data_IF_367658647636
#
_entry.id   IF_367658647636
#
_cell.length_a   1.000
_cell.length_b   1.000
_cell.length_c   1.000
_cell.angle_alpha   90.00
_cell.angle_beta   90.00
_cell.angle_gamma   90.00
#
_symmetry.space_group_name_H-M   'P 1'
#
loop_
_entity.id
_entity.type
_entity.pdbx_description
1 polymer ?
#
# COMPACT_ATOMS: atom_id res chain seq x y z
N UNK A 1 0.83 24.28 -3.24
CA UNK A 1 1.39 24.50 -2.13
C UNK A 1 1.24 23.54 -1.39
N UNK A 2 2.46 22.99 -0.18
CA UNK A 2 2.30 21.81 0.28
C UNK A 2 1.12 22.06 1.30
N UNK A 3 0.23 20.77 1.49
CA UNK A 3 -0.18 20.29 2.67
C UNK A 3 0.07 20.96 3.97
N UNK A 4 -0.62 21.18 4.92
CA UNK A 4 -0.28 21.54 6.03
C UNK A 4 -1.20 20.88 7.12
N UNK A 5 -0.94 19.54 7.78
CA UNK A 5 -1.95 18.78 8.79
C UNK A 5 -2.02 19.85 10.17
N UNK A 6 -3.19 19.84 10.14
CA UNK A 6 -3.99 21.21 11.24
C UNK A 6 -3.83 19.99 12.94
N UNK A 7 -3.88 20.21 13.47
CA UNK A 7 -3.80 19.83 15.20
C UNK A 7 -4.86 18.75 14.64
N UNK A 8 -5.84 18.82 14.20
CA UNK A 8 -6.82 17.60 14.43
C UNK A 8 -6.61 16.42 13.27
N UNK A 9 -6.15 16.85 12.02
CA UNK A 9 -5.52 15.42 11.33
C UNK A 9 -4.66 14.82 11.83
N UNK A 10 -3.63 15.48 12.96
CA UNK A 10 -2.48 14.79 13.74
C UNK A 10 -3.39 13.79 14.54
N UNK A 11 -4.06 14.46 15.49
CA UNK A 11 -4.74 14.07 16.21
C UNK A 11 -5.91 12.00 15.84
N UNK A 12 -6.43 12.96 14.33
CA UNK A 12 -7.46 11.52 13.94
C UNK A 12 -6.38 10.43 13.64
N UNK A 13 -4.95 11.18 13.04
CA UNK A 13 -3.87 9.58 12.09
C UNK A 13 -3.42 8.71 13.64
N UNK A 14 -3.18 9.23 14.88
CA UNK A 14 -2.61 8.99 16.35
C UNK A 14 -3.84 8.30 16.94
N UNK A 15 -5.27 8.84 16.78
CA UNK A 15 -6.34 8.58 17.55
C UNK A 15 -6.68 7.43 16.92
N UNK A 16 -7.07 7.15 15.91
CA UNK A 16 -7.71 6.51 14.38
C UNK A 16 -7.06 5.41 13.90
N UNK A 17 -5.74 5.70 13.77
CA UNK A 17 -4.71 5.11 13.05
C UNK A 17 -4.56 5.23 11.63
N UNK A 18 -5.30 6.42 10.92
CA UNK A 18 -5.20 6.33 9.69
C UNK A 18 -5.71 8.02 9.66
N UNK A 19 -5.56 8.29 8.56
CA UNK A 19 -6.01 9.50 7.66
C UNK A 19 -5.98 9.69 5.88
N UNK A 20 -7.37 10.30 5.93
CA UNK A 20 -7.46 10.61 4.84
C UNK A 20 -7.22 11.77 4.22
N UNK A 21 -6.44 12.29 2.90
CA UNK A 21 -6.55 13.64 2.10
C UNK A 21 -7.23 13.37 0.81
N UNK A 22 -8.04 14.10 0.36
CA UNK A 22 -8.93 13.99 -0.99
C UNK A 22 -7.90 15.27 -1.65
N UNK A 23 -8.15 15.02 -2.99
CA UNK A 23 -7.73 15.91 -4.16
C UNK A 23 -5.93 16.26 -3.69
N UNK A 24 -5.10 14.96 -3.81
CA UNK A 24 -3.90 15.29 -3.42
C UNK A 24 -3.23 15.47 -4.90
N UNK A 25 -3.74 14.57 -5.85
CA UNK A 25 -3.10 14.31 -7.44
C UNK A 25 -4.37 14.77 -8.14
N UNK A 26 -4.22 15.21 -9.19
CA UNK A 26 -4.92 15.68 -10.43
C UNK A 26 -5.55 14.45 -11.36
N UNK A 27 -6.80 14.91 -11.54
CA UNK A 27 -6.91 13.75 -12.84
C UNK A 27 -6.07 13.18 -13.43
N UNK A 28 -5.58 14.09 -14.08
CA UNK A 28 -4.54 14.26 -15.27
C UNK A 28 -3.60 12.86 -14.88
N UNK A 29 -2.49 13.36 -13.68
CA UNK A 29 -1.61 12.69 -13.02
C UNK A 29 -2.16 11.34 -12.37
N UNK A 30 -3.26 10.86 -12.22
CA UNK A 30 -3.99 9.40 -12.00
C UNK A 30 -4.58 9.16 -13.24
N UNK A 31 -4.68 9.66 -14.08
CA UNK A 31 -5.13 8.99 -15.49
C UNK A 31 -3.78 8.28 -15.84
N UNK A 32 -2.64 9.46 -16.28
CA UNK A 32 -1.09 9.07 -16.40
C UNK A 32 -0.98 7.69 -15.40
N UNK A 33 -1.18 7.40 -13.94
CA UNK A 33 -0.80 6.34 -13.62
C UNK A 33 -1.66 4.97 -14.08
N UNK A 34 -3.17 5.43 -13.92
CA UNK A 34 -3.94 4.27 -15.10
C UNK A 34 -3.31 3.84 -16.11
N UNK A 35 -2.72 4.29 -16.99
CA UNK A 35 -2.34 3.49 -18.34
C UNK A 35 -1.14 3.23 -17.65
N UNK A 36 -0.21 3.43 -16.76
CA UNK A 36 1.26 3.18 -16.55
C UNK A 36 0.58 1.79 -15.85
N UNK A 37 -0.53 1.49 -15.19
CA UNK A 37 -0.56 0.35 -14.38
C UNK A 37 -1.50 -0.96 -16.08
N UNK A 38 -2.09 -0.37 -16.45
CA UNK A 38 -2.55 -1.33 -17.95
C UNK A 38 -1.32 -1.80 -18.38
N UNK A 39 -0.08 -0.84 -18.60
CA UNK A 39 0.59 -1.69 -19.31
C UNK A 39 1.61 -2.61 -18.37
N UNK A 40 1.81 -2.14 -17.08
CA UNK A 40 2.25 -2.82 -16.12
C UNK A 40 1.30 -4.59 -16.17
N UNK A 41 -0.26 -4.23 -16.46
CA UNK A 41 -1.10 -5.53 -16.75
C UNK A 41 -0.87 -6.27 -17.81
N UNK A 42 -0.44 -5.67 -18.69
CA UNK A 42 -0.44 -6.52 -20.02
C UNK A 42 1.06 -6.94 -20.13
N UNK A 43 2.23 -6.41 -19.39
CA UNK A 43 3.51 -6.89 -19.05
C UNK A 43 3.38 -8.32 -17.97
N UNK A 44 2.97 -7.90 -17.02
CA UNK A 44 2.60 -9.27 -16.17
C UNK A 44 1.67 -10.48 -16.92
N UNK A 45 0.60 -10.09 -17.83
CA UNK A 45 0.31 -11.51 -18.66
C UNK A 45 1.29 -12.18 -19.25
N UNK A 46 2.23 -11.14 -19.95
CA UNK A 46 3.48 -11.94 -20.94
C UNK A 46 4.62 -12.69 -20.02
N UNK A 47 4.74 -12.19 -19.13
CA UNK A 47 5.41 -12.88 -18.22
C UNK A 47 4.62 -13.84 -17.76
N UNK A 48 3.61 -14.18 -17.17
CA UNK A 48 2.75 -14.89 -16.76
C UNK A 48 2.89 -16.27 -17.18
N UNK A 49 2.28 -15.83 -18.76
CA UNK A 49 2.24 -16.78 -20.03
C UNK A 49 4.12 -17.77 -19.90
N UNK A 50 5.09 -17.00 -20.03
CA UNK A 50 6.05 -17.69 -19.84
C UNK A 50 6.57 -18.47 -18.49
N UNK A 51 5.69 -18.35 -17.23
CA UNK A 51 6.05 -18.89 -16.49
C UNK A 51 5.21 -20.93 -16.59
N UNK A 52 6.80 -21.37 -16.01
CA UNK A 52 6.54 -22.78 -15.93
C UNK A 52 4.61 -23.42 -15.33
N UNK A 53 4.12 -23.94 -15.87
CA UNK A 53 2.79 -24.79 -15.38
C UNK A 53 3.18 -25.46 -13.65
N UNK A 54 2.89 -24.64 -12.84
CA UNK A 54 3.06 -24.99 -11.40
C UNK A 54 1.84 -26.05 -10.97
N UNK A 55 1.85 -26.86 -10.69
CA UNK A 55 0.77 -27.47 -9.97
C UNK A 55 0.45 -27.27 -8.80
N UNK A 56 1.22 -26.28 -7.64
CA UNK A 56 1.54 -26.44 -6.30
C UNK A 56 0.48 -24.48 -6.37
N UNK A 57 -0.52 -24.56 -5.14
CA UNK A 57 -1.26 -23.71 -4.56
C UNK A 57 0.31 -22.79 -3.85
N UNK A 58 0.61 -21.33 -4.61
CA UNK A 58 1.28 -20.40 -3.67
C UNK A 58 1.96 -19.22 -4.62
N UNK A 59 2.34 -18.30 -3.95
CA UNK A 59 2.86 -17.27 -4.94
C UNK A 59 4.44 -17.64 -5.89
N UNK A 60 3.96 -17.53 -6.75
CA UNK A 60 5.17 -17.00 -7.79
C UNK A 60 5.63 -15.40 -8.07
N UNK A 61 6.88 -15.73 -8.35
CA UNK A 61 7.42 -14.49 -8.43
C UNK A 61 7.91 -14.65 -9.71
N UNK A 62 8.44 -13.26 -10.73
CA UNK A 62 9.26 -12.82 -11.75
C UNK A 62 9.71 -11.20 -11.33
N UNK A 63 10.82 -11.47 -11.42
CA UNK A 63 11.37 -9.89 -11.67
C UNK A 63 11.48 -9.77 -13.73
N UNK A 64 11.45 -8.23 -13.30
CA UNK A 64 11.29 -7.48 -15.07
C UNK A 64 11.66 -5.87 -14.47
N UNK A 65 12.39 -5.34 -15.70
CA UNK A 65 12.67 -3.90 -15.50
C UNK A 65 12.71 -3.30 -14.15
N UNK A 66 13.16 -3.68 -12.92
CA UNK A 66 13.38 -3.84 -11.85
C UNK A 66 12.91 -3.30 -10.68
N UNK A 67 11.60 -4.63 -11.21
CA UNK A 67 10.11 -4.53 -10.52
C UNK A 67 9.95 -6.39 -9.98
N UNK A 68 9.15 -6.50 -9.13
CA UNK A 68 9.02 -7.75 -9.17
C UNK A 68 7.19 -8.20 -9.20
N UNK A 69 7.01 -9.03 -10.23
CA UNK A 69 5.73 -9.26 -10.49
C UNK A 69 5.34 -10.56 -9.01
N UNK A 70 4.31 -10.65 -8.76
CA UNK A 70 3.83 -11.47 -7.89
C UNK A 70 2.56 -11.91 -8.18
N UNK A 71 2.37 -13.36 -8.38
CA UNK A 71 1.39 -13.63 -9.24
C UNK A 71 0.95 -14.99 -8.30
N UNK A 72 -0.38 -15.16 -8.16
CA UNK A 72 -1.23 -16.54 -7.13
C UNK A 72 -2.35 -16.76 -7.54
N UNK A 73 -3.31 -18.03 -7.09
CA UNK A 73 -3.87 -18.21 -7.62
C UNK A 73 -4.38 -18.49 -8.93
N UNK A 74 -5.48 -18.84 -9.63
CA UNK A 74 -5.82 -18.98 -11.07
C UNK A 74 -7.26 -17.90 -11.05
N UNK A 75 -7.24 -17.05 -12.02
CA UNK A 75 -8.03 -15.80 -12.39
C UNK A 75 -9.11 -17.10 -13.32
N UNK A 76 -9.91 -17.30 -12.89
CA UNK A 76 -11.23 -18.13 -13.09
C UNK A 76 -11.80 -17.57 -14.28
N UNK A 77 -12.34 -16.49 -14.39
CA UNK A 77 -12.49 -15.38 -15.57
C UNK A 77 -11.79 -16.06 -17.11
N UNK A 78 -10.59 -15.87 -17.20
CA UNK A 78 -9.32 -16.02 -17.41
C UNK A 78 -8.66 -17.47 -18.17
N UNK A 79 -8.86 -18.15 -16.68
CA UNK A 79 -8.45 -19.91 -16.68
C UNK A 79 -6.88 -19.25 -16.13
N UNK A 80 -5.91 -18.64 -15.68
CA UNK A 80 -4.47 -17.82 -16.08
C UNK A 80 -4.40 -17.40 -14.74
N UNK A 81 -3.40 -17.50 -14.23
CA UNK A 81 -2.58 -16.95 -13.19
C UNK A 81 -2.68 -15.67 -13.12
N UNK A 82 -3.17 -15.58 -11.66
CA UNK A 82 -3.43 -13.91 -10.92
C UNK A 82 -2.31 -13.15 -10.88
N UNK A 83 -2.07 -12.06 -11.23
CA UNK A 83 -1.55 -10.67 -11.19
C UNK A 83 -1.65 -10.26 -9.66
N UNK A 84 -1.16 -10.46 -8.44
CA UNK A 84 -1.38 -10.22 -7.12
C UNK A 84 -0.92 -8.66 -7.00
N UNK A 85 0.30 -8.30 -7.26
CA UNK A 85 1.10 -7.26 -7.04
C UNK A 85 2.01 -6.86 -7.95
N UNK A 86 2.62 -5.62 -7.93
CA UNK A 86 3.86 -5.92 -8.58
C UNK A 86 4.23 -4.95 -7.12
N UNK A 87 6.05 -5.27 -6.56
CA UNK A 87 6.71 -4.58 -5.77
C UNK A 87 7.66 -3.79 -6.63
N UNK A 88 7.90 -2.62 -6.26
CA UNK A 88 9.03 -1.90 -6.45
C UNK A 88 8.11 -1.52 -8.12
N UNK A 89 7.02 -1.33 -8.32
CA UNK A 89 6.65 -0.83 -9.68
C UNK A 89 7.21 0.36 -10.03
N UNK A 90 7.95 1.18 -9.81
CA UNK A 90 8.32 2.43 -10.25
C UNK A 90 9.92 1.41 -10.98
N UNK A 91 10.15 0.70 -10.56
CA UNK A 91 11.47 -0.24 -11.76
C UNK A 91 11.25 -0.46 -12.98
N UNK A 92 9.86 -0.83 -13.42
CA UNK A 92 9.43 -0.59 -14.64
C UNK A 92 8.61 0.05 -15.15
N UNK A 93 7.77 1.22 -14.67
CA UNK A 93 6.72 2.26 -14.71
C UNK A 93 7.43 3.44 -13.74
N UNK A 94 8.12 4.58 -14.30
CA UNK A 94 8.54 5.42 -13.50
C UNK A 94 7.50 6.60 -12.72
N UNK A 95 6.35 6.40 -13.05
CA UNK A 95 5.47 7.24 -12.70
C UNK A 95 4.62 6.95 -11.43
N UNK A 96 4.71 5.58 -10.88
CA UNK A 96 4.67 5.05 -9.75
C UNK A 96 6.18 5.69 -8.53
N UNK A 97 6.84 5.62 -8.92
CA UNK A 97 8.35 5.95 -8.26
C UNK A 97 8.17 7.37 -8.01
N UNK A 98 7.64 8.34 -9.14
CA UNK A 98 7.56 9.64 -9.15
C UNK A 98 6.69 10.35 -8.19
N UNK A 99 5.10 9.10 -8.40
CA UNK A 99 4.11 9.59 -7.42
C UNK A 99 4.74 9.28 -5.40
N UNK A 100 5.18 8.20 -5.39
CA UNK A 100 5.47 7.83 -4.27
C UNK A 100 6.47 8.75 -3.58
N UNK A 101 7.46 9.84 -4.16
CA UNK A 101 8.11 10.64 -4.00
C UNK A 101 7.88 12.34 -4.31
N UNK A 102 6.53 12.04 -4.88
CA UNK A 102 5.86 13.60 -4.49
C UNK A 102 6.25 14.46 -3.03
N UNK A 103 6.20 15.61 -3.56
CA UNK A 103 6.56 16.42 -2.72
C UNK A 103 5.48 16.78 -1.31
N UNK A 104 3.91 16.62 -2.08
CA UNK A 104 2.81 16.72 -1.64
C UNK A 104 2.41 15.40 -0.78
N UNK A 105 2.94 14.62 -1.11
CA UNK A 105 3.11 13.16 -0.42
C UNK A 105 3.83 12.72 0.75
N UNK A 106 5.16 13.30 0.28
CA UNK A 106 5.94 13.36 1.39
C UNK A 106 6.25 14.67 2.37
N UNK A 107 5.18 15.19 2.18
CA UNK A 107 5.35 16.66 3.11
C UNK A 107 4.36 16.05 4.15
N UNK A 108 3.22 14.99 3.77
CA UNK A 108 2.58 15.15 4.83
C UNK A 108 3.33 13.43 6.07
N UNK A 109 3.85 12.62 4.70
CA UNK A 109 4.86 11.67 5.86
C UNK A 109 5.85 11.79 6.67
N UNK A 110 5.95 13.32 6.43
CA UNK A 110 7.53 14.23 7.28
C UNK A 110 6.62 14.60 8.51
N UNK A 111 5.50 15.20 8.42
CA UNK A 111 4.37 15.49 9.54
C UNK A 111 3.97 14.83 10.68
N UNK A 112 3.24 12.96 9.46
CA UNK A 112 2.93 12.21 10.61
C UNK A 112 4.48 11.67 11.45
N UNK A 113 5.73 11.08 10.24
CA UNK A 113 6.75 10.70 11.44
C UNK A 113 7.16 11.97 11.78
N UNK A 114 7.31 13.49 12.28
CA UNK A 114 7.95 14.04 12.90
C UNK A 114 9.35 14.17 12.14
N UNK A 115 9.83 13.59 10.96
CA UNK A 115 11.22 13.58 10.54
C UNK A 115 11.08 14.71 9.37
N UNK A 116 12.07 14.90 8.67
CA UNK A 116 12.86 15.65 7.17
C UNK A 116 12.88 14.47 6.40
N UNK A 117 13.52 13.21 7.18
CA UNK A 117 14.17 12.19 6.42
C UNK A 117 13.21 10.80 6.36
N UNK A 118 12.96 9.64 5.64
CA UNK A 118 13.15 8.90 5.49
C UNK A 118 13.26 7.81 4.63
N UNK A 119 13.15 6.55 5.05
CA UNK A 119 13.76 5.32 4.34
C UNK A 119 12.39 4.87 3.68
N UNK A 120 12.14 5.15 2.41
CA UNK A 120 11.05 4.46 1.09
C UNK A 120 11.32 2.63 1.14
N UNK A 121 10.54 2.27 1.93
CA UNK A 121 10.88 0.01 1.82
C UNK A 121 9.88 0.11 0.52
N UNK A 122 8.79 0.84 0.45
CA UNK A 122 7.68 0.20 -0.84
C UNK A 122 7.75 1.00 -1.74
N UNK A 123 7.35 0.90 -2.81
CA UNK A 123 6.37 1.30 -4.21
C UNK A 123 5.83 0.50 -4.71
N UNK A 124 4.49 -0.21 -4.43
CA UNK A 124 3.78 -1.02 -5.27
C UNK A 124 2.71 -0.40 -5.66
N UNK A 125 2.41 -1.51 -6.94
CA UNK A 125 0.58 -1.47 -7.83
C UNK A 125 0.01 -2.58 -7.45
N UNK A 126 -1.18 -2.20 -6.80
CA UNK A 126 -2.02 -3.56 -6.55
C UNK A 126 -3.44 -2.98 -7.28
N UNK A 127 -4.03 -3.59 -7.75
CA UNK A 127 -5.24 -4.28 -8.94
C UNK A 127 -5.90 -4.81 -8.46
N UNK A 128 -7.18 -4.58 -8.15
CA UNK A 128 -8.55 -5.94 -8.53
C UNK A 128 -8.92 -5.40 -9.14
N UNK A 129 -9.19 -6.35 -9.92
CA UNK A 129 -10.27 -6.63 -11.38
C UNK A 129 -11.37 -7.44 -10.77
N UNK A 130 -12.87 -6.60 -11.65
CA UNK A 130 -14.27 -7.26 -11.29
C UNK A 130 -13.96 -9.11 -11.20
N UNK A 131 -14.40 -9.46 -10.43
CA UNK A 131 -14.33 -11.12 -10.21
C UNK A 131 -13.02 -11.36 -10.10
N UNK A 132 -12.08 -11.20 -9.37
CA UNK A 132 -10.67 -11.41 -9.26
C UNK A 132 -10.41 -12.59 -8.30
N UNK A 133 -11.29 -12.17 -7.22
CA UNK A 133 -11.38 -12.74 -6.52
C UNK A 133 -10.04 -12.73 -4.89
N UNK A 134 -9.46 -11.60 -5.51
CA UNK A 134 -8.30 -11.16 -4.64
C UNK A 134 -9.30 -10.04 -3.04
N UNK A 135 -9.02 -11.02 -2.19
CA UNK A 135 -9.01 -10.30 -0.79
C UNK A 135 -7.87 -10.41 0.05
N UNK A 136 -7.87 -9.07 1.11
CA UNK A 136 -7.02 -9.53 1.69
C UNK A 136 -7.43 -9.63 3.43
N UNK A 137 -6.89 -10.54 4.07
CA UNK A 137 -7.99 -10.74 5.57
C UNK A 137 -6.98 -9.59 6.61
N UNK A 138 -7.88 -9.50 7.80
CA UNK A 138 -7.54 -8.73 8.83
C UNK A 138 -5.97 -8.82 8.90
N UNK A 139 -5.41 -7.90 8.90
CA UNK A 139 -3.67 -7.31 9.29
C UNK A 139 -3.67 -6.31 9.76
N UNK A 140 -2.28 -5.91 10.27
CA UNK A 140 -1.57 -5.17 10.75
C UNK A 140 -0.15 -5.29 10.18
N UNK A 141 0.27 -3.73 9.21
CA UNK A 141 1.40 -3.79 8.55
C UNK A 141 2.75 -3.82 9.34
N UNK A 142 2.70 -4.00 10.82
CA UNK A 142 3.47 -4.25 11.41
C UNK A 142 3.72 -5.94 11.00
N UNK A 143 3.16 -6.63 11.11
CA UNK A 143 3.42 -8.09 10.63
C UNK A 143 4.34 -8.03 9.42
N UNK A 144 4.18 -8.16 8.80
CA UNK A 144 4.66 -7.57 7.34
C UNK A 144 6.20 -6.89 7.47
N UNK A 145 6.04 -5.73 8.73
CA UNK A 145 7.75 -5.43 8.68
C UNK A 145 8.48 -5.85 9.96
N UNK A 146 7.74 -7.16 10.18
CA UNK A 146 8.83 -8.00 11.29
C UNK A 146 8.65 -7.31 12.72
N UNK A 147 7.65 -6.53 13.21
CA UNK A 147 7.58 -6.16 14.43
C UNK A 147 7.75 -7.15 15.67
N UNK A 148 8.80 -6.75 16.85
CA UNK A 148 8.90 -7.67 17.86
C UNK A 148 9.86 -8.94 17.33
N UNK A 149 10.63 -8.34 16.44
CA UNK A 149 12.17 -9.17 15.56
C UNK A 149 13.52 -8.26 15.80
N UNK A 150 14.46 -8.58 15.62
CA UNK A 150 15.46 -7.72 15.18
C UNK A 150 15.53 -7.25 14.56
N UNK A 151 14.73 -7.80 13.34
CA UNK A 151 14.63 -6.81 12.01
C UNK A 151 13.82 -5.55 12.28
N UNK A 152 13.71 -4.86 12.91
CA UNK A 152 12.20 -3.85 13.33
C UNK A 152 12.65 -3.27 14.79
N UNK A 153 13.16 -1.84 14.62
CA UNK A 153 13.01 -1.14 16.01
C UNK A 153 11.98 0.32 15.64
N UNK A 154 11.48 0.25 16.73
CA UNK A 154 10.79 1.51 17.36
C UNK A 154 11.46 2.25 17.51
N UNK A 155 11.92 3.47 17.04
CA UNK A 155 13.01 4.23 17.22
C UNK A 155 12.24 5.65 17.78
N UNK A 156 10.58 5.73 17.45
CA UNK A 156 9.85 7.26 18.13
C UNK A 156 8.66 6.46 19.09
N UNK A 157 8.62 5.20 19.22
CA UNK A 157 7.43 4.70 20.30
C UNK A 157 6.51 4.59 19.56
N UNK A 158 6.41 5.15 18.28
CA UNK A 158 4.68 4.93 17.50
C UNK A 158 4.34 4.18 16.17
N UNK A 159 5.82 3.10 16.31
CA UNK A 159 5.84 2.02 15.30
C UNK A 159 6.55 2.85 14.05
N UNK A 160 7.32 3.85 13.97
CA UNK A 160 9.04 4.74 13.48
C UNK A 160 8.09 4.26 11.57
N UNK A 161 6.78 3.94 11.15
CA UNK A 161 6.61 3.77 10.23
C UNK A 161 5.13 4.36 9.87
N UNK A 162 5.21 4.80 8.31
CA UNK A 162 3.80 5.25 7.66
C UNK A 162 3.51 4.84 6.29
N UNK A 163 2.43 3.82 5.99
CA UNK A 163 2.42 3.74 4.24
C UNK A 163 1.08 4.63 4.23
N UNK A 164 1.15 4.51 2.73
CA UNK A 164 0.86 5.62 2.24
C UNK A 164 -0.35 4.36 0.98
N UNK A 165 -1.24 5.20 0.11
CA UNK A 165 -2.25 4.58 -0.36
C UNK A 165 -2.86 5.48 -1.39
N UNK A 166 -2.42 5.72 -3.06
CA UNK A 166 -2.96 6.86 -3.74
C UNK A 166 -3.65 6.02 -4.49
N UNK A 167 -5.52 6.29 -4.47
CA UNK A 167 -6.47 5.75 -5.27
C UNK A 167 -6.17 6.28 -6.82
N UNK A 168 -5.87 5.32 -8.02
CA UNK A 168 -5.72 5.44 -8.95
C UNK A 168 -7.48 5.47 -9.71
N UNK A 169 -8.44 4.71 -9.40
CA UNK A 169 -9.38 4.76 -9.18
C UNK A 169 -10.12 5.00 -8.06
N UNK A 170 -11.63 5.62 -8.27
CA UNK A 170 -12.27 5.74 -7.57
C UNK A 170 -13.12 4.25 -6.69
N UNK A 171 -12.68 4.30 -5.39
CA UNK A 171 -12.86 3.46 -4.25
C UNK A 171 -14.53 3.28 -3.82
N UNK A 172 -15.12 2.02 -4.34
CA UNK A 172 -16.65 2.10 -3.70
C UNK A 172 -16.93 0.86 -2.91
N UNK A 173 -17.83 0.87 -2.46
CA UNK A 173 -18.31 -0.27 -1.67
C UNK A 173 -18.24 -1.84 -1.84
N UNK A 174 -18.32 -1.47 -3.38
CA UNK A 174 -18.18 -2.95 -4.20
C UNK A 174 -17.09 -3.37 -5.18
N UNK A 175 -15.93 -2.56 -5.14
CA UNK A 175 -15.21 -3.07 -5.85
C UNK A 175 -13.46 -3.13 -5.14
N UNK A 176 -14.17 -3.09 -3.39
CA UNK A 176 -12.83 -4.13 -2.30
C UNK A 176 -12.43 -3.09 -1.93
N UNK A 177 -12.95 -1.63 -1.27
CA UNK A 177 -12.16 -0.52 -0.38
C UNK A 177 -11.27 -1.48 0.66
N UNK A 178 -10.10 -0.37 0.97
CA UNK A 178 -9.52 -0.47 2.44
C UNK A 178 -10.95 -0.30 3.19
N UNK A 179 -10.92 -1.55 4.48
CA UNK A 179 -11.63 -1.16 5.64
C UNK A 179 -10.74 -0.84 6.93
N UNK A 180 -10.66 -0.01 7.14
CA UNK A 180 -10.46 0.56 8.92
C UNK A 180 -10.73 -0.17 9.58
N UNK A 181 -10.19 -0.12 10.86
CA UNK A 181 -10.43 -0.63 12.49
C UNK A 181 -10.17 0.72 12.80
N UNK A 182 -10.72 1.84 13.28
CA UNK A 182 -10.05 2.65 14.17
C UNK A 182 -9.92 2.58 15.32
N UNK A 183 -8.64 3.08 16.03
CA UNK A 183 -8.47 2.81 17.44
C UNK A 183 -7.78 1.48 17.48
N UNK A 184 -7.69 0.56 16.54
CA UNK A 184 -7.07 -0.44 16.49
C UNK A 184 -5.57 -0.73 16.65
N UNK A 185 -4.99 0.31 16.83
CA UNK A 185 -3.72 0.76 16.85
C UNK A 185 -3.14 0.78 18.02
N UNK A 186 -3.64 1.64 18.75
CA UNK A 186 -3.66 1.77 19.88
C UNK A 186 -3.06 0.76 21.19
N UNK A 187 -3.00 -0.53 20.69
CA UNK A 187 -2.79 -2.03 21.45
C UNK A 187 -0.96 -1.78 20.84
N UNK A 188 -0.61 -1.61 20.04
CA UNK A 188 0.62 -1.31 19.16
C UNK A 188 0.41 -2.73 18.14
N UNK A 189 1.69 -3.23 18.32
CA UNK A 189 2.03 -4.67 17.66
C UNK A 189 0.83 -6.08 18.32
N UNK A 190 -0.22 -6.27 17.89
CA UNK A 190 -0.35 -7.76 17.87
C UNK A 190 -0.29 -9.10 17.09
N UNK A 191 -0.41 -10.44 17.65
CA UNK A 191 -0.49 -11.35 17.50
C UNK A 191 -1.04 -11.79 16.12
N UNK A 192 -0.59 -11.95 14.77
CA UNK A 192 -1.42 -11.92 13.92
C UNK A 192 -2.90 -12.92 13.34
N UNK A 193 -2.75 -14.22 14.97
CA UNK A 193 -4.00 -14.91 14.36
C UNK A 193 -4.77 -14.20 15.40
N UNK A 194 -4.62 -13.63 16.32
CA UNK A 194 -5.69 -12.72 17.50
C UNK A 194 -6.41 -11.90 16.68
N UNK A 195 -5.41 -10.71 15.48
CA UNK A 195 -5.68 -10.18 14.52
C UNK A 195 -6.80 -10.75 14.05
N UNK A 196 -6.56 -12.06 12.99
CA UNK A 196 -7.11 -12.52 11.96
C UNK A 196 -9.03 -13.11 12.71
N UNK A 197 -8.69 -13.59 13.64
CA UNK A 197 -9.59 -13.73 14.68
C UNK A 197 -10.27 -12.95 15.28
N UNK A 198 -10.09 -11.93 15.29
CA UNK A 198 -10.96 -10.67 16.39
C UNK A 198 -11.32 -9.90 15.41
N UNK A 199 -10.64 -9.75 14.20
CA UNK A 199 -11.48 -8.76 13.27
C UNK A 199 -12.19 -9.08 12.00
N UNK A 200 -11.90 -10.36 11.80
CA UNK A 200 -12.25 -11.00 11.05
C UNK A 200 -14.48 -10.64 9.93
N UNK A 201 -14.78 -10.98 11.22
CA UNK A 201 -16.14 -10.37 11.19
C UNK A 201 -16.82 -8.98 12.01
N UNK A 202 -15.81 -8.69 12.10
CA UNK A 202 -15.96 -7.29 12.79
C UNK A 202 -16.43 -6.17 11.61
N UNK A 203 -17.59 -5.31 11.96
CA UNK A 203 -17.92 -4.20 10.58
C UNK A 203 -16.81 -3.19 11.13
N UNK A 204 -15.86 -2.75 9.84
CA UNK A 204 -14.90 -1.47 10.04
C UNK A 204 -15.60 -0.71 8.82
N UNK A 205 -14.71 0.38 9.15
CA UNK A 205 -14.88 1.71 8.08
C UNK A 205 -14.13 1.70 6.70
N UNK A 206 -14.92 1.47 5.55
CA UNK A 206 -14.32 1.77 4.29
C UNK A 206 -13.88 3.05 3.79
N UNK A 207 -12.79 2.79 3.58
CA UNK A 207 -11.86 4.03 2.96
C UNK A 207 -12.64 4.40 1.19
N UNK A 208 -13.60 5.08 1.27
CA UNK A 208 -14.29 5.38 0.00
C UNK A 208 -13.35 6.62 -0.76
N UNK A 209 -12.26 6.01 -1.56
CA UNK A 209 -10.94 7.40 -2.13
C UNK A 209 -11.84 7.76 -3.22
N UNK A 210 -11.95 8.87 -3.71
CA UNK A 210 -11.94 9.69 -5.17
C UNK A 210 -10.87 9.50 -5.95
N UNK A 211 -10.36 9.18 -6.96
CA UNK A 211 -9.28 9.02 -7.69
C UNK A 211 -8.22 10.32 -7.62
N UNK A 212 -6.95 10.02 -7.06
CA UNK A 212 -6.15 11.15 -6.72
C UNK A 212 -6.54 11.15 -5.64
N UNK A 213 -7.44 11.41 -4.27
CA UNK A 213 -7.08 11.05 -2.56
C UNK A 213 -6.06 9.98 -2.77
N UNK A 214 -5.63 10.27 -1.10
CA UNK A 214 -4.34 9.55 -0.59
C UNK A 214 -4.96 8.93 1.31
N UNK A 215 -4.50 7.64 1.34
CA UNK A 215 -5.02 7.57 2.75
C UNK A 215 -3.47 7.17 3.36
N UNK A 216 -3.24 7.89 4.54
CA UNK A 216 -2.07 7.51 5.37
C UNK A 216 -2.19 6.36 6.68
N UNK A 217 -1.42 5.90 6.77
CA UNK A 217 -1.70 5.00 8.12
C UNK A 217 -0.65 4.59 8.77
N UNK A 218 -0.41 4.06 9.89
CA UNK A 218 0.67 3.60 11.04
C UNK A 218 0.27 2.26 10.71
N UNK A 219 1.37 1.66 11.49
CA UNK A 219 1.90 0.56 11.23
C UNK A 219 1.02 -0.63 11.90
N UNK A 220 0.16 -0.42 13.21
CA UNK A 220 -0.38 -0.57 13.86
C UNK A 220 -1.99 -0.66 13.93
N UNK A 221 -2.64 0.33 12.77
CA UNK A 221 -4.34 0.25 12.62
C UNK A 221 -4.47 -1.46 11.53
N UNK A 222 -5.27 -2.35 12.72
CA UNK A 222 -6.16 -2.93 11.55
C UNK A 222 -7.17 -3.21 10.28
N UNK A 223 -6.36 -3.64 9.43
CA UNK A 223 -7.25 -3.23 8.34
C UNK A 223 -7.45 -4.33 7.36
N UNK A 224 -8.49 -4.52 6.54
CA UNK A 224 -8.47 -5.31 5.44
C UNK A 224 -9.08 -4.63 3.80
N UNK A 225 -9.53 -5.48 3.44
CA UNK A 225 -9.92 -5.43 1.87
C UNK A 225 -10.46 -6.28 1.13
N UNK A 226 -12.30 -6.41 0.28
CA UNK A 226 -12.73 -7.29 0.33
C UNK A 226 -12.18 -7.61 -1.33
N UNK A 227 -13.06 -8.27 -2.02
CA UNK A 227 -12.78 -8.73 -3.23
C UNK A 227 -13.32 -7.50 -4.20
N UNK A 228 -13.15 -6.95 -5.09
CA UNK A 228 -13.89 -6.44 -6.46
C UNK A 228 -15.16 -7.01 -6.28
N UNK A 229 -16.17 -6.59 -6.45
CA UNK A 229 -17.80 -7.68 -7.07
C UNK A 229 -18.32 -6.03 -7.98
N UNK A 230 -17.52 -5.11 -8.44
CA UNK A 230 -17.85 -3.84 -9.14
C UNK A 230 -17.59 -4.18 -10.20
N UNK A 231 -17.82 -3.39 -11.46
CA UNK A 231 -17.74 -3.61 -12.76
C UNK A 231 -16.44 -3.24 -13.26
N UNK A 232 -15.58 -2.27 -12.83
CA UNK A 232 -14.66 -0.66 -12.76
C UNK A 232 -13.42 -1.90 -12.31
N UNK A 233 -12.12 -1.72 -12.27
CA UNK A 233 -10.54 -1.66 -11.62
C UNK A 233 -11.04 -1.02 -10.60
N UNK A 234 -10.05 -1.44 -9.46
CA UNK A 234 -10.05 -0.52 -8.53
C UNK A 234 -8.07 -0.82 -8.44
N UNK A 235 -7.65 0.17 -8.53
CA UNK A 235 -6.16 -0.10 -8.69
C UNK A 235 -5.33 1.33 -7.71
N UNK A 236 -4.42 1.13 -6.98
CA UNK A 236 -3.83 1.66 -6.03
C UNK A 236 -2.17 1.68 -6.00
N UNK A 237 -1.55 2.96 -5.56
CA UNK A 237 -0.21 3.15 -5.48
C UNK A 237 0.09 2.75 -4.06
N UNK A 238 0.75 2.22 -3.61
CA UNK A 238 1.36 1.91 -2.21
C UNK A 238 3.04 2.20 -2.03
N UNK A 239 2.84 3.23 -0.90
CA UNK A 239 4.71 3.64 -0.71
C UNK A 239 4.49 3.13 0.51
N UNK A 240 5.34 2.94 1.34
CA UNK A 240 6.05 2.89 2.66
C UNK A 240 6.95 3.40 3.19
N UNK A 241 6.99 4.43 4.48
CA UNK A 241 8.05 5.02 4.66
C UNK A 241 8.43 4.77 6.39
N UNK A 242 9.38 4.49 6.36
CA UNK A 242 10.25 4.50 7.94
C UNK A 242 11.13 5.25 8.34
N UNK A 243 11.64 5.41 9.39
CA UNK A 243 12.22 6.08 9.98
C UNK A 243 13.72 5.98 9.75
N UNK A 244 14.95 6.76 9.58
CA UNK A 244 15.91 5.93 9.67
C UNK A 244 16.48 5.18 10.66
N UNK A 245 17.14 3.70 10.63
CA UNK A 245 16.91 2.87 11.57
C UNK A 245 16.24 2.17 12.13
N UNK A 246 14.98 2.20 11.57
CA UNK A 246 13.61 1.54 12.19
C UNK A 246 13.80 0.16 11.23
N UNK A 247 14.27 0.16 10.26
CA UNK A 247 14.53 -1.50 9.71
C UNK A 247 15.73 -1.87 9.20
N UNK A 248 15.82 -3.17 9.02
CA UNK A 248 17.10 -3.83 8.89
C UNK A 248 17.11 -5.07 7.86
N UNK A 249 16.34 -4.74 7.36
CA UNK A 249 15.98 -5.73 6.09
C UNK A 249 16.09 -5.66 4.92
N UNK A 250 16.05 -5.79 4.16
CA UNK A 250 16.35 -5.74 2.30
C UNK A 250 14.93 -6.03 1.75
N UNK A 251 14.26 -5.37 1.21
CA UNK A 251 13.34 -5.28 0.33
C UNK A 251 13.78 -5.62 -1.08
N UNK A 252 13.23 -5.76 -1.76
CA UNK A 252 12.86 -5.82 -3.18
C UNK A 252 12.58 -4.42 -3.77
N UNK A 253 13.98 -4.05 -4.50
CA UNK A 253 13.63 -2.51 -5.65
C UNK A 253 14.90 -1.42 -4.87
N UNK A 254 15.68 -0.76 -5.63
CA UNK A 254 16.08 -0.24 -5.71
C UNK A 254 15.80 0.85 -4.23
N UNK A 255 15.00 0.99 -3.79
CA UNK A 255 14.70 1.78 -2.80
C UNK A 255 14.97 1.27 -1.55
N UNK A 256 15.54 0.01 -1.28
CA UNK A 256 15.61 -0.73 0.00
C UNK A 256 16.64 0.39 1.03
N UNK A 257 16.81 0.79 1.47
CA UNK A 257 17.70 1.81 2.62
C UNK A 257 18.29 2.80 2.25
N UNK A 258 17.83 3.54 0.83
CA UNK A 258 17.48 5.09 0.22
C UNK A 258 16.97 5.84 1.14
N UNK A 259 17.62 6.67 1.53
CA UNK A 259 17.07 7.79 1.90
C UNK A 259 16.13 8.82 1.13
N UNK A 260 15.21 9.40 1.93
CA UNK A 260 14.27 10.44 1.23
C UNK A 260 14.22 11.23 1.93
N UNK A 261 14.62 12.39 1.15
CA UNK A 261 14.23 13.89 1.89
C UNK A 261 12.67 13.93 1.86
N UNK A 262 11.72 14.35 2.71
CA UNK A 262 10.37 14.62 3.40
C UNK A 262 10.53 16.18 3.18
N UNK A 263 9.79 16.76 2.63
CA UNK A 263 9.40 18.02 2.56
C UNK A 263 8.52 18.50 4.19
N UNK A 264 9.01 19.72 4.71
CA UNK A 264 8.50 20.03 5.56
C UNK A 264 7.69 21.47 5.08
N UNK A 265 6.64 21.55 5.46
CA UNK A 265 5.57 22.26 5.13
C UNK A 265 6.18 24.12 5.99
N UNK A 266 6.96 25.47 4.73
CA UNK A 266 7.69 26.71 5.76
C UNK A 266 6.25 26.64 6.57
#
# INVERSE_FOLDING_TARGET
>A
MLYQLSPSDLRRFYDDGYLIIEDLFSREEVEEMAEAAERIRALGREIAAALPADEEAGERKAEHGGSQFVFGGIDRSLGSTRLLRVVWAGGCEPSFLACGRDARLTAIVGQLLGSSTAVQLLNQLHAKYPNDGLEFEPHQDSEHRRYGTPEWCDVDGRGSYVQTVVAIDDTTPENGPLIFFPGSGRQGHLDPATVRNDYRDRPGIPALLEAGSAAFFGPYVVHRSAENRGAAPRRIAINGFALPGANSRSYFGAGTGVPVELFQPS
#
